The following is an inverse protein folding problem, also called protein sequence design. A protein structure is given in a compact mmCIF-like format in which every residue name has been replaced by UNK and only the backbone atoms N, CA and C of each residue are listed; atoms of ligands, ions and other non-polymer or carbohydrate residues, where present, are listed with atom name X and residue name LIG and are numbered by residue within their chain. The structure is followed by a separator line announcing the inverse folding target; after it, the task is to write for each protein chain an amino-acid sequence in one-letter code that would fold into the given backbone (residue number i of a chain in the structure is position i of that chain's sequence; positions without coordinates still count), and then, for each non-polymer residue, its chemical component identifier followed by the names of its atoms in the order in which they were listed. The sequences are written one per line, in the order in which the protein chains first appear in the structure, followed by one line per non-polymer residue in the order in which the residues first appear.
data_IF_736849818821
#
_entry.id   IF_736849818821
#
_cell.length_a   1.000
_cell.length_b   1.000
_cell.length_c   1.000
_cell.angle_alpha   90.00
_cell.angle_beta   90.00
_cell.angle_gamma   90.00
#
_symmetry.space_group_name_H-M   'P 1'
#
loop_
_entity.id
_entity.type
_entity.pdbx_description
1 polymer ?
#
# COMPACT_ATOMS: atom_id res chain seq x y z
N UNK A 1 -52.15 59.14 4.33
CA UNK A 1 -51.47 58.04 3.14
C UNK A 1 -49.73 58.18 3.55
N UNK A 2 -49.76 57.28 4.62
CA UNK A 2 -48.29 56.59 4.87
C UNK A 2 -47.93 55.50 4.24
N UNK A 3 -46.51 55.74 3.47
CA UNK A 3 -45.51 54.75 3.00
C UNK A 3 -45.32 54.08 4.33
N UNK A 4 -45.33 52.18 3.78
CA UNK A 4 -44.47 51.09 4.45
C UNK A 4 -43.29 51.42 3.72
N UNK A 5 -41.88 51.13 4.27
CA UNK A 5 -40.55 50.90 4.06
C UNK A 5 -40.69 49.36 3.41
N UNK A 6 -40.56 49.07 2.38
CA UNK A 6 -40.45 47.49 1.81
C UNK A 6 -39.09 47.01 2.15
N UNK A 7 -38.85 45.63 2.33
CA UNK A 7 -37.66 45.11 3.46
C UNK A 7 -37.20 44.39 1.73
N UNK A 8 -35.63 44.89 1.63
CA UNK A 8 -35.25 43.95 0.96
C UNK A 8 -34.86 42.48 1.51
N UNK A 9 -34.86 41.80 0.54
CA UNK A 9 -34.95 40.51 1.26
C UNK A 9 -33.44 39.63 0.65
N UNK A 10 -32.47 39.69 1.34
CA UNK A 10 -31.20 39.08 0.78
C UNK A 10 -30.95 37.83 0.62
N UNK A 11 -31.19 37.49 -0.50
CA UNK A 11 -31.42 35.92 -1.02
C UNK A 11 -29.50 35.52 -0.75
N UNK A 12 -28.96 34.80 0.02
CA UNK A 12 -27.54 34.02 0.40
C UNK A 12 -27.71 32.88 -0.37
N UNK A 13 -26.87 33.39 -1.74
CA UNK A 13 -26.38 31.82 -1.94
C UNK A 13 -25.61 31.29 -1.96
N UNK A 14 -26.48 30.00 -1.04
CA UNK A 14 -25.47 28.91 -0.20
C UNK A 14 -24.57 28.18 -1.63
N UNK A 15 -23.16 28.49 -1.98
CA UNK A 15 -22.70 27.90 -2.91
C UNK A 15 -22.44 26.62 -2.01
N UNK A 16 -22.78 25.15 -2.65
CA UNK A 16 -22.24 23.80 -2.46
C UNK A 16 -21.05 24.02 -2.85
N UNK A 17 -20.50 23.78 -1.63
CA UNK A 17 -19.03 23.03 -2.42
C UNK A 17 -18.71 22.02 -2.87
N UNK A 18 -17.67 21.49 -4.04
CA UNK A 18 -17.50 20.68 -4.76
C UNK A 18 -17.01 19.15 -3.46
N UNK A 19 -17.41 17.97 -3.60
CA UNK A 19 -17.34 17.62 -2.92
C UNK A 19 -15.55 16.65 -3.28
N UNK A 20 -14.79 16.61 -2.36
CA UNK A 20 -13.15 15.85 -2.90
C UNK A 20 -13.57 14.42 -3.81
N UNK A 21 -13.16 14.71 -5.12
CA UNK A 21 -12.94 13.49 -5.90
C UNK A 21 -12.32 12.81 -5.47
N UNK A 22 -12.86 11.14 -5.01
CA UNK A 22 -12.34 9.91 -5.16
C UNK A 22 -10.59 9.94 -5.53
N UNK A 23 -10.03 9.94 -4.67
CA UNK A 23 -8.83 9.07 -5.06
C UNK A 23 -8.82 8.08 -6.13
N UNK A 24 -8.09 8.13 -7.01
CA UNK A 24 -7.87 7.35 -8.26
C UNK A 24 -7.13 6.38 -8.38
N UNK A 25 -7.41 5.30 -8.53
CA UNK A 25 -6.51 4.20 -8.21
C UNK A 25 -5.67 3.89 -9.07
N UNK A 26 -4.38 3.88 -9.31
CA UNK A 26 -2.85 3.89 -10.07
C UNK A 26 -2.90 2.41 -10.76
N UNK A 27 -3.33 1.55 -9.92
CA UNK A 27 -3.27 0.19 -10.01
C UNK A 27 -4.17 -0.16 -10.82
N UNK A 28 -4.61 -0.67 -12.20
CA UNK A 28 -5.40 -1.45 -13.30
C UNK A 28 -5.91 -3.02 -12.81
N UNK A 29 -6.55 -3.01 -12.58
CA UNK A 29 -7.17 -4.53 -12.34
C UNK A 29 -7.08 -5.00 -10.84
N UNK A 30 -6.60 -3.79 -9.90
CA UNK A 30 -6.21 -4.24 -8.96
C UNK A 30 -7.03 -4.87 -7.80
N UNK A 31 -8.02 -5.28 -7.94
CA UNK A 31 -8.95 -5.86 -7.74
C UNK A 31 -9.30 -7.56 -8.11
N UNK A 32 -8.36 -8.03 -9.55
CA UNK A 32 -8.10 -9.34 -10.08
C UNK A 32 -9.64 -9.63 -10.80
N UNK A 33 -10.41 -8.54 -11.02
CA UNK A 33 -11.62 -8.77 -11.51
C UNK A 33 -11.69 -8.80 -13.19
N UNK A 34 -10.86 -8.02 -13.45
CA UNK A 34 -10.51 -7.59 -15.08
C UNK A 34 -9.98 -9.39 -15.69
N UNK A 35 -10.10 -10.31 -16.29
CA UNK A 35 -9.40 -11.23 -16.58
C UNK A 35 -9.93 -11.37 -18.46
N UNK A 36 -9.07 -12.38 -18.73
CA UNK A 36 -9.48 -13.15 -20.43
C UNK A 36 -9.97 -14.18 -20.43
N UNK A 37 -10.16 -14.95 -19.46
CA UNK A 37 -11.12 -16.07 -19.25
C UNK A 37 -10.82 -16.84 -17.47
N UNK A 38 -11.62 -18.11 -17.19
CA UNK A 38 -11.38 -18.63 -16.20
C UNK A 38 -10.27 -19.00 -16.02
N UNK A 39 -8.86 -18.72 -15.10
CA UNK A 39 -8.41 -19.77 -14.83
C UNK A 39 -8.61 -21.03 -14.66
N UNK A 40 -7.65 -22.34 -15.03
CA UNK A 40 -8.26 -24.37 -15.20
C UNK A 40 -6.85 -24.42 -14.06
N UNK A 41 -5.77 -23.80 -14.27
CA UNK A 41 -4.64 -24.57 -13.26
C UNK A 41 -3.66 -23.29 -12.21
N UNK A 42 -2.53 -23.87 -11.95
CA UNK A 42 -1.78 -22.85 -11.30
C UNK A 42 -1.16 -22.24 -12.56
N UNK A 43 0.00 -21.34 -12.26
CA UNK A 43 0.88 -20.65 -13.09
C UNK A 43 -0.04 -19.74 -14.27
N UNK A 44 -1.32 -19.13 -14.07
CA UNK A 44 -1.94 -18.52 -14.74
C UNK A 44 -2.26 -17.17 -13.88
N UNK A 45 -1.10 -16.39 -13.68
CA UNK A 45 -1.41 -14.97 -13.12
C UNK A 45 -1.74 -13.99 -14.76
N UNK A 46 -1.34 -14.04 -15.58
CA UNK A 46 -1.48 -13.59 -16.85
C UNK A 46 -2.73 -13.66 -17.78
N UNK A 47 -3.81 -14.65 -17.03
CA UNK A 47 -5.00 -14.08 -17.38
C UNK A 47 -5.70 -13.18 -16.82
N UNK A 48 -5.30 -12.75 -15.59
CA UNK A 48 -5.86 -11.50 -14.65
C UNK A 48 -4.89 -10.31 -15.53
N UNK A 49 -5.05 -10.04 -16.39
CA UNK A 49 -4.44 -8.52 -17.12
C UNK A 49 -4.68 -7.66 -16.50
N UNK A 50 -3.46 -6.66 -16.18
CA UNK A 50 -2.61 -6.65 -17.40
C UNK A 50 -1.30 -7.37 -16.06
N UNK A 51 -1.70 -8.19 -15.45
CA UNK A 51 -0.96 -8.54 -14.23
C UNK A 51 -0.05 -9.78 -14.54
N UNK A 52 1.69 -9.58 -14.68
CA UNK A 52 2.23 -10.99 -14.96
C UNK A 52 2.96 -11.29 -13.67
N UNK A 53 3.96 -12.50 -13.66
CA UNK A 53 4.70 -12.99 -13.02
C UNK A 53 6.25 -12.35 -13.69
N UNK A 54 6.60 -11.78 -12.97
CA UNK A 54 8.24 -10.48 -13.48
C UNK A 54 9.10 -11.59 -13.75
N UNK A 55 9.10 -13.10 -12.74
CA UNK A 55 10.45 -13.93 -12.54
C UNK A 55 9.84 -14.92 -13.00
N UNK A 56 10.62 -16.14 -13.23
CA UNK A 56 10.36 -17.40 -13.53
C UNK A 56 9.63 -18.49 -11.92
N UNK A 57 9.22 -17.44 -11.19
CA UNK A 57 8.19 -18.58 -10.40
C UNK A 57 7.00 -18.05 -10.99
N UNK A 58 6.17 -19.05 -10.75
CA UNK A 58 4.86 -19.50 -11.28
C UNK A 58 3.54 -19.09 -10.75
N UNK A 59 3.12 -17.68 -10.23
CA UNK A 59 1.90 -16.95 -9.76
C UNK A 59 0.95 -17.60 -10.36
N UNK A 60 0.21 -17.28 -9.33
CA UNK A 60 -1.35 -18.07 -9.68
C UNK A 60 -2.64 -16.78 -9.78
N UNK A 61 -3.12 -16.86 -10.57
CA UNK A 61 -4.73 -16.61 -10.62
C UNK A 61 -5.57 -17.39 -9.89
N UNK A 62 -6.50 -16.76 -9.09
CA UNK A 62 -7.62 -17.75 -8.49
C UNK A 62 -9.00 -16.98 -8.76
N UNK A 63 -9.76 -17.43 -9.10
CA UNK A 63 -11.26 -16.74 -9.09
C UNK A 63 -12.41 -17.86 -9.28
N UNK A 64 -13.39 -17.64 -8.93
CA UNK A 64 -14.56 -18.36 -8.69
C UNK A 64 -15.28 -18.59 -10.05
N UNK A 65 -15.06 -18.59 -11.03
CA UNK A 65 -15.53 -18.74 -11.98
C UNK A 65 -14.47 -19.89 -13.06
N UNK A 66 -13.20 -20.48 -12.04
CA UNK A 66 -12.72 -21.75 -12.45
C UNK A 66 -13.49 -22.93 -12.02
N UNK A 67 -13.28 -23.56 -12.86
CA UNK A 67 -13.88 -25.34 -12.74
C UNK A 67 -13.60 -26.47 -11.51
N UNK A 68 -13.83 -26.38 -10.59
CA UNK A 68 -13.77 -27.07 -9.19
C UNK A 68 -13.44 -28.42 -9.74
N UNK A 69 -11.57 -28.37 -10.15
CA UNK A 69 -11.33 -30.28 -10.33
C UNK A 69 -9.97 -29.58 -9.97
N UNK A 70 -9.12 -30.66 -9.84
CA UNK A 70 -7.88 -30.85 -9.32
C UNK A 70 -6.91 -30.81 -10.47
N UNK A 71 -5.67 -29.68 -10.22
CA UNK A 71 -5.96 -28.47 -8.96
C UNK A 71 -6.57 -27.67 -9.07
N UNK A 72 -7.72 -27.33 -7.73
CA UNK A 72 -8.54 -26.57 -7.95
C UNK A 72 -8.02 -24.56 -7.90
N UNK A 73 -8.17 -24.21 -8.28
CA UNK A 73 -8.17 -22.31 -8.58
C UNK A 73 -9.10 -21.72 -8.29
N UNK A 74 -10.41 -22.34 -7.92
CA UNK A 74 -11.18 -21.93 -7.83
C UNK A 74 -11.58 -20.58 -6.50
N UNK A 75 -12.52 -20.14 -5.88
CA UNK A 75 -12.62 -18.94 -4.91
C UNK A 75 -13.94 -19.28 -4.06
N UNK A 76 -14.00 -19.79 -3.34
CA UNK A 76 -13.14 -19.43 -1.95
C UNK A 76 -12.12 -20.91 -2.22
N UNK A 77 -13.12 -21.92 -2.26
CA UNK A 77 -12.16 -23.00 -2.02
C UNK A 77 -11.59 -23.59 -3.27
N UNK A 78 -9.74 -23.35 -2.69
CA UNK A 78 -9.03 -23.83 -3.50
C UNK A 78 -8.33 -25.12 -3.20
N UNK A 79 -6.60 -25.05 -3.85
CA UNK A 79 -6.11 -26.29 -3.74
C UNK A 79 -5.08 -26.03 -1.75
N UNK A 80 -4.87 -24.70 -1.92
CA UNK A 80 -4.34 -23.92 -1.18
C UNK A 80 -5.02 -23.65 0.25
N UNK A 81 -6.17 -23.63 0.31
CA UNK A 81 -7.69 -23.68 1.32
C UNK A 81 -8.72 -22.83 1.63
N UNK A 82 -9.46 -22.27 2.14
CA UNK A 82 -10.52 -21.71 1.75
C UNK A 82 -10.30 -20.14 2.38
N UNK A 83 -10.39 -18.96 1.33
CA UNK A 83 -10.46 -17.83 1.19
C UNK A 83 -11.20 -17.32 0.55
N UNK A 84 -12.69 -16.24 1.07
CA UNK A 84 -13.49 -15.56 -0.09
C UNK A 84 -12.51 -14.29 -0.24
N UNK A 85 -12.93 -14.24 -1.22
CA UNK A 85 -12.36 -12.74 -2.02
C UNK A 85 -12.59 -11.45 -1.07
N UNK A 86 -11.03 -10.63 -0.98
CA UNK A 86 -11.72 -9.51 -0.46
C UNK A 86 -12.57 -8.44 -1.13
N UNK A 87 -12.49 -8.55 -2.30
CA UNK A 87 -13.57 -7.82 -2.64
C UNK A 87 -13.92 -8.34 -4.17
N UNK A 88 -14.93 -8.50 -4.93
CA UNK A 88 -15.26 -8.93 -6.17
C UNK A 88 -15.58 -11.15 -6.13
N UNK A 89 -14.51 -11.78 -6.86
CA UNK A 89 -14.55 -12.94 -7.48
C UNK A 89 -12.93 -13.52 -7.30
N UNK A 90 -11.89 -12.43 -7.60
CA UNK A 90 -10.92 -13.12 -7.62
C UNK A 90 -9.45 -12.39 -7.32
N UNK A 91 -8.61 -13.29 -6.62
CA UNK A 91 -7.11 -12.56 -5.94
C UNK A 91 -5.69 -13.74 -6.92
N UNK A 92 -4.59 -13.29 -6.80
CA UNK A 92 -3.71 -13.39 -6.99
C UNK A 92 -2.84 -14.47 -5.88
N UNK A 93 -2.54 -15.34 -6.39
CA UNK A 93 -1.77 -16.10 -5.51
C UNK A 93 -0.11 -16.57 -5.77
N UNK A 94 0.69 -16.13 -4.73
CA UNK A 94 1.91 -16.22 -4.86
C UNK A 94 3.05 -16.83 -3.56
N UNK A 95 3.89 -17.67 -3.75
CA UNK A 95 4.97 -18.35 -2.70
C UNK A 95 6.31 -17.44 -2.64
N UNK A 96 5.87 -16.13 -1.42
CA UNK A 96 7.23 -15.46 -1.34
C UNK A 96 8.56 -15.98 0.02
N UNK A 97 7.93 -17.37 -0.26
CA UNK A 97 8.81 -17.93 0.82
C UNK A 97 8.79 -19.98 0.73
N UNK A 98 9.87 -20.59 -0.47
CA UNK A 98 9.08 -21.91 -0.25
C UNK A 98 10.81 -22.91 0.52
N UNK A 99 9.88 -24.12 0.41
CA UNK A 99 10.95 -24.84 0.99
C UNK A 99 12.26 -25.04 0.34
N UNK A 100 12.04 -24.72 -1.25
CA UNK A 100 13.18 -24.08 -2.11
C UNK A 100 14.26 -23.13 -1.73
N UNK A 101 15.59 -23.33 -1.62
CA UNK A 101 16.55 -22.41 -1.15
C UNK A 101 16.18 -20.92 -1.98
N UNK A 102 16.14 -19.99 -1.68
CA UNK A 102 15.76 -18.67 -1.81
C UNK A 102 14.70 -18.36 -3.05
N UNK A 103 14.01 -19.09 -3.47
CA UNK A 103 12.78 -19.43 -4.22
C UNK A 103 11.81 -18.47 -3.69
N UNK A 104 10.99 -17.49 -4.66
CA UNK A 104 10.37 -16.16 -4.60
C UNK A 104 9.32 -15.95 -5.81
N UNK A 105 8.18 -15.99 -5.53
CA UNK A 105 7.32 -15.11 -6.31
C UNK A 105 6.82 -14.36 -6.21
N UNK A 106 6.41 -13.50 -7.12
CA UNK A 106 6.41 -12.16 -7.24
C UNK A 106 5.12 -11.94 -8.67
N UNK A 107 4.32 -10.35 -8.21
CA UNK A 107 3.21 -10.46 -9.29
C UNK A 107 3.72 -8.52 -9.63
N UNK A 108 3.88 -8.42 -10.71
CA UNK A 108 3.91 -7.14 -11.36
C UNK A 108 2.61 -6.73 -12.29
N UNK A 109 2.15 -5.33 -11.79
CA UNK A 109 1.16 -4.88 -13.40
C UNK A 109 2.31 -3.23 -13.60
N UNK A 110 1.83 -2.79 -14.93
CA UNK A 110 2.35 -1.35 -15.23
C UNK A 110 0.77 -0.94 -14.27
N UNK A 111 1.53 1.19 -13.86
CA UNK A 111 0.66 1.34 -13.32
C UNK A 111 -0.03 2.40 -14.47
N UNK A 112 -1.56 2.87 -14.41
CA UNK A 112 -2.04 3.74 -15.28
C UNK A 112 -1.43 5.51 -15.78
N UNK A 113 -0.82 6.07 -15.10
CA UNK A 113 -0.12 6.63 -15.20
C UNK A 113 1.67 6.63 -14.32
N UNK A 114 2.37 7.52 -14.78
CA UNK A 114 3.73 7.45 -14.20
C UNK A 114 3.63 8.30 -12.88
N UNK A 115 4.10 8.14 -11.56
CA UNK A 115 4.24 8.72 -10.27
C UNK A 115 5.01 9.99 -10.06
N UNK A 116 4.28 11.14 -9.77
CA UNK A 116 4.83 12.69 -9.73
C UNK A 116 6.08 12.53 -8.77
N UNK A 117 7.06 13.34 -9.10
CA UNK A 117 8.00 13.45 -8.52
C UNK A 117 7.72 14.60 -6.98
N UNK A 118 8.14 14.27 -6.21
CA UNK A 118 7.75 14.91 -4.27
C UNK A 118 6.40 14.54 -4.48
N UNK A 119 5.78 13.86 -4.72
CA UNK A 119 4.11 13.57 -4.71
C UNK A 119 4.02 12.55 -2.97
N UNK A 120 3.34 12.76 -2.66
CA UNK A 120 2.82 11.27 -1.38
C UNK A 120 1.21 10.55 -2.08
N UNK A 121 1.83 9.05 -1.93
CA UNK A 121 1.17 8.55 -2.43
C UNK A 121 1.01 7.09 -1.37
N UNK A 122 -0.21 6.84 -1.37
CA UNK A 122 -1.29 5.44 -0.60
C UNK A 122 -0.54 4.60 -1.36
N UNK A 123 0.06 3.22 -0.98
CA UNK A 123 0.32 2.42 -1.34
C UNK A 123 -0.29 1.10 -0.76
N UNK A 124 -0.98 0.17 -1.23
CA UNK A 124 -1.58 -0.24 -0.32
C UNK A 124 -1.94 -1.84 -0.71
N UNK A 125 -1.70 -3.24 -0.52
CA UNK A 125 -2.05 -4.58 -0.86
C UNK A 125 -2.76 -4.94 0.13
N UNK A 126 -3.61 -6.50 0.26
CA UNK A 126 -4.02 -7.22 1.06
C UNK A 126 -3.39 -8.25 0.81
N UNK A 127 -3.05 -9.42 1.97
CA UNK A 127 -3.05 -10.49 1.90
C UNK A 127 -3.50 -11.59 3.09
N UNK A 128 -3.86 -12.56 2.75
CA UNK A 128 -4.37 -13.62 3.40
C UNK A 128 -3.00 -15.45 3.70
N UNK A 129 -2.92 -15.57 4.44
CA UNK A 129 -1.91 -16.42 4.96
C UNK A 129 -2.94 -18.55 3.90
N UNK A 130 -2.56 -18.76 3.01
CA UNK A 130 -3.49 -20.34 2.86
C UNK A 130 -3.48 -21.52 3.87
N UNK A 131 -4.45 -21.23 3.93
CA UNK A 131 -4.65 -22.71 5.29
C UNK A 131 -3.96 -23.83 5.47
N UNK A 132 -3.43 -24.33 3.59
CA UNK A 132 -2.69 -24.95 4.26
C UNK A 132 -0.62 -25.21 4.17
N UNK A 133 -0.50 -23.43 4.58
CA UNK A 133 0.82 -23.11 4.29
C UNK A 133 0.99 -23.39 5.90
N UNK A 134 2.79 -24.29 5.91
CA UNK A 134 2.54 -24.59 7.11
C UNK A 134 3.83 -23.82 7.27
N UNK A 135 4.86 -22.33 6.87
CA UNK A 135 5.16 -21.18 7.42
C UNK A 135 4.43 -19.98 7.43
N UNK A 136 4.15 -18.83 8.15
CA UNK A 136 4.13 -17.83 8.00
C UNK A 136 5.52 -16.89 8.16
N UNK A 137 5.28 -15.51 7.43
CA UNK A 137 6.69 -14.94 7.04
C UNK A 137 6.13 -13.43 7.61
N UNK A 138 7.14 -12.59 7.90
CA UNK A 138 7.04 -11.36 8.10
C UNK A 138 7.84 -10.39 6.79
N UNK A 139 8.01 -10.86 5.95
CA UNK A 139 8.43 -9.55 4.61
C UNK A 139 7.73 -9.63 3.48
N UNK A 140 6.84 -9.00 3.30
CA UNK A 140 5.80 -8.59 2.38
C UNK A 140 5.98 -7.44 1.72
N UNK A 141 6.10 -6.76 0.66
CA UNK A 141 6.49 -5.48 0.07
C UNK A 141 5.73 -5.35 -0.88
N UNK A 142 5.73 -4.10 -1.38
CA UNK A 142 5.58 -3.61 -2.80
C UNK A 142 6.79 -2.86 -3.15
N UNK A 143 7.55 -2.56 -4.35
CA UNK A 143 8.28 -2.59 -5.05
C UNK A 143 7.91 -1.70 -6.41
N UNK A 144 8.12 -0.22 -6.23
CA UNK A 144 7.66 0.59 -7.57
C UNK A 144 8.65 1.07 -8.19
N UNK A 145 8.38 0.67 -9.94
CA UNK A 145 9.89 0.88 -10.12
C UNK A 145 9.41 1.94 -11.51
N UNK A 146 10.91 2.44 -12.12
CA UNK A 146 10.71 3.15 -13.78
C UNK A 146 10.84 2.06 -14.13
N UNK A 147 10.16 1.88 -14.77
CA UNK A 147 10.04 0.39 -16.58
C UNK A 147 9.64 -0.53 -15.59
N UNK A 148 9.40 -1.83 -16.32
CA UNK A 148 8.98 -3.29 -16.07
C UNK A 148 10.29 -4.12 -15.13
N UNK A 149 9.91 -4.64 -14.48
CA UNK A 149 11.09 -5.69 -13.60
C UNK A 149 11.50 -6.84 -14.68
N UNK A 150 10.19 -7.41 -15.13
CA UNK A 150 10.67 -8.74 -15.71
C UNK A 150 11.02 -8.57 -17.17
N UNK A 151 10.92 -9.68 -17.80
CA UNK A 151 11.27 -10.55 -17.42
C UNK A 151 12.19 -11.06 -16.87
N UNK A 152 12.85 -12.02 -15.58
CA UNK A 152 13.92 -12.31 -14.70
C UNK A 152 13.97 -13.78 -15.04
N UNK A 153 15.06 -14.13 -15.74
CA UNK A 153 15.26 -15.77 -15.99
C UNK A 153 15.19 -16.35 -14.72
N UNK A 154 15.60 -16.42 -13.69
CA UNK A 154 15.18 -16.78 -11.90
C UNK A 154 14.02 -16.62 -11.20
N UNK A 155 14.19 -17.17 -10.34
CA UNK A 155 12.88 -17.17 -9.65
C UNK A 155 14.18 -17.05 -7.57
N UNK A 156 15.12 -16.67 -7.71
CA UNK A 156 15.33 -15.94 -6.47
C UNK A 156 15.15 -14.37 -6.26
N UNK A 157 15.23 -13.85 -4.96
CA UNK A 157 15.30 -12.72 -4.45
C UNK A 157 15.42 -11.78 -5.03
N UNK A 158 14.67 -10.52 -5.34
CA UNK A 158 14.98 -9.76 -6.22
C UNK A 158 15.63 -8.67 -5.32
N UNK A 159 16.70 -8.27 -5.88
CA UNK A 159 18.01 -7.53 -5.21
C UNK A 159 17.10 -5.61 -5.04
N UNK A 160 16.13 -5.74 -4.88
CA UNK A 160 15.46 -3.97 -4.62
C UNK A 160 14.99 -4.20 -2.91
N UNK A 161 14.87 -3.06 -2.87
CA UNK A 161 14.41 -2.54 -1.31
C UNK A 161 12.48 -1.92 -1.74
N UNK A 162 11.83 -2.63 -1.46
CA UNK A 162 10.55 -2.57 -1.39
C UNK A 162 10.72 -1.04 -0.72
N UNK A 163 9.35 -0.35 -1.07
CA UNK A 163 9.54 1.06 -0.36
C UNK A 163 7.86 1.03 0.01
N UNK A 164 7.29 -0.05 0.30
CA UNK A 164 6.43 -0.68 1.38
C UNK A 164 6.37 -1.90 1.32
N UNK A 165 6.53 -2.38 3.27
CA UNK A 165 6.71 -3.93 3.48
C UNK A 165 6.26 -3.94 4.94
N UNK A 166 5.73 -4.69 5.03
CA UNK A 166 5.31 -5.43 6.56
C UNK A 166 6.72 -5.35 7.50
N UNK A 167 5.96 -4.95 8.89
CA UNK A 167 7.40 -4.71 9.49
C UNK A 167 8.14 -5.34 9.94
N UNK A 168 9.40 -6.29 10.17
CA UNK A 168 10.24 -6.89 10.44
C UNK A 168 9.68 -7.59 11.67
N UNK A 169 9.67 -9.32 11.84
CA UNK A 169 9.24 -9.92 13.13
C UNK A 169 7.61 -9.77 13.43
N UNK A 170 7.06 -9.20 12.52
CA UNK A 170 5.36 -8.89 12.28
C UNK A 170 4.84 -10.07 11.33
N UNK A 171 5.00 -11.22 12.03
CA UNK A 171 4.18 -12.07 11.17
C UNK A 171 2.44 -12.26 10.69
N UNK A 172 3.07 -12.26 9.28
CA UNK A 172 1.45 -12.79 8.72
C UNK A 172 0.70 -13.69 8.59
N UNK A 173 -0.15 -14.03 9.99
CA UNK A 173 -0.54 -15.62 10.27
C UNK A 173 -1.94 -15.42 10.09
N UNK A 174 -2.18 -14.15 9.65
CA UNK A 174 -4.28 -14.50 9.36
C UNK A 174 -3.92 -15.36 7.99
N UNK A 175 -4.78 -16.49 8.77
CA UNK A 175 -5.72 -17.82 7.32
C UNK A 175 -7.18 -17.31 7.49
N UNK A 176 -7.41 -16.75 8.03
CA UNK A 176 -8.81 -16.67 8.42
C UNK A 176 -9.69 -15.22 7.60
N UNK A 177 -8.93 -14.43 6.86
CA UNK A 177 -9.23 -13.15 6.31
C UNK A 177 -8.36 -12.18 5.58
N UNK A 178 -7.94 -10.79 5.68
CA UNK A 178 -7.34 -10.42 4.70
C UNK A 178 -6.35 -9.10 6.00
N UNK A 179 -5.23 -9.26 5.83
CA UNK A 179 -4.13 -8.33 6.48
C UNK A 179 -3.96 -7.17 5.36
N UNK A 180 -4.27 -5.64 5.84
CA UNK A 180 -3.77 -5.01 4.95
C UNK A 180 -2.02 -4.58 5.16
N UNK A 181 -1.08 -4.32 4.48
CA UNK A 181 0.02 -3.61 3.81
C UNK A 181 -0.16 -2.57 3.33
N UNK A 182 0.11 -1.34 4.15
CA UNK A 182 0.02 -0.10 3.26
C UNK A 182 1.09 0.63 4.01
N UNK A 183 1.80 1.87 3.80
CA UNK A 183 2.46 3.00 3.81
C UNK A 183 2.42 4.25 2.93
N UNK A 184 2.34 5.33 3.09
CA UNK A 184 2.77 6.76 2.40
C UNK A 184 4.04 6.64 1.86
N UNK A 185 3.96 6.97 0.58
CA UNK A 185 5.64 7.43 0.01
C UNK A 185 5.50 8.40 -0.71
N UNK A 186 6.75 9.11 -0.64
CA UNK A 186 6.83 10.20 -1.30
C UNK A 186 7.63 10.07 -2.80
N UNK A 187 6.98 10.14 -3.85
CA UNK A 187 7.83 9.23 -5.39
C UNK A 187 9.04 10.22 -5.44
N UNK A 188 9.68 9.19 -6.03
CA UNK A 188 11.19 9.64 -6.57
C UNK A 188 10.83 10.55 -7.67
N UNK A 189 9.69 9.95 -8.72
CA UNK A 189 9.21 10.27 -9.82
C UNK A 189 9.77 9.56 -11.30
N UNK A 190 8.03 9.18 -12.08
CA UNK A 190 8.86 8.28 -13.26
C UNK A 190 8.04 6.73 -12.67
N UNK A 191 8.72 6.46 -11.04
CA UNK A 191 7.79 4.96 -11.25
C UNK A 191 6.11 4.59 -11.89
N UNK A 192 6.25 3.76 -13.10
CA UNK A 192 5.21 3.61 -13.75
C UNK A 192 4.85 1.76 -13.81
N UNK A 193 5.67 1.39 -12.56
CA UNK A 193 4.90 -0.50 -12.25
C UNK A 193 5.13 -0.40 -10.80
N UNK A 194 4.22 -1.51 -10.35
CA UNK A 194 4.14 -2.50 -9.03
C UNK A 194 4.57 -3.67 -9.43
N UNK A 195 5.50 -3.91 -8.20
CA UNK A 195 6.15 -5.18 -8.37
C UNK A 195 5.47 -6.22 -6.71
N UNK A 196 5.15 -7.01 -6.39
CA UNK A 196 4.27 -7.38 -4.96
C UNK A 196 5.13 -9.07 -4.92
N UNK A 197 5.56 -9.17 -3.33
CA UNK A 197 6.36 -10.04 -3.07
C UNK A 197 7.50 -9.91 -2.36
N UNK A 198 8.67 -10.93 -1.38
CA UNK A 198 9.57 -10.85 -0.96
C UNK A 198 10.83 -10.84 -1.35
N UNK A 199 11.24 -9.46 -0.88
CA UNK A 199 12.97 -9.11 -1.76
C UNK A 199 13.24 -9.46 -1.00
N UNK A 200 13.43 -10.36 0.27
CA UNK A 200 14.73 -10.86 1.09
C UNK A 200 15.06 -12.08 0.54
N UNK A 201 16.37 -12.63 1.07
CA UNK A 201 16.70 -14.21 0.97
C UNK A 201 15.98 -14.55 1.90
N UNK A 202 16.37 -15.74 1.88
CA UNK A 202 16.03 -16.81 3.15
C UNK A 202 16.82 -16.78 4.62
N UNK A 203 17.73 -16.06 4.38
CA UNK A 203 18.70 -15.62 5.86
C UNK A 203 18.20 -14.69 6.71
N UNK A 204 17.67 -13.62 5.65
CA UNK A 204 16.84 -12.34 5.94
C UNK A 204 15.50 -12.21 6.00
N UNK A 205 14.59 -13.29 6.23
CA UNK A 205 13.38 -13.46 5.91
C UNK A 205 12.88 -14.56 7.81
N UNK A 206 12.34 -14.19 8.42
CA UNK A 206 12.00 -14.56 9.13
C UNK A 206 10.59 -15.59 9.31
N UNK A 207 10.46 -16.30 9.73
CA UNK A 207 9.37 -17.59 9.91
C UNK A 207 9.01 -17.87 11.19
N UNK A 208 7.27 -18.21 11.26
CA UNK A 208 6.72 -18.70 12.26
C UNK A 208 6.07 -20.09 11.32
N UNK A 209 5.54 -20.87 12.86
CA UNK A 209 4.85 -22.18 11.83
C UNK A 209 3.59 -21.25 11.40
N UNK A 210 3.33 -22.22 10.10
CA UNK A 210 1.38 -21.76 9.49
C UNK A 210 0.12 -22.87 9.86
N UNK A 211 -0.83 -22.54 9.82
CA UNK A 211 -1.53 -23.63 10.32
C UNK A 211 -1.77 -24.95 9.35
N UNK A 212 -0.95 -25.25 8.31
CA UNK A 212 -0.80 -26.31 7.58
C UNK A 212 0.00 -27.16 7.34
N UNK A 213 -0.16 -28.15 6.80
CA UNK A 213 0.85 -29.16 6.24
C UNK A 213 1.54 -28.94 5.01
N UNK A 214 0.83 -28.37 4.64
CA UNK A 214 1.87 -28.40 2.58
C UNK A 214 3.38 -28.06 3.21
N UNK A 215 4.11 -28.83 2.48
CA UNK A 215 5.97 -28.82 3.26
C UNK A 215 6.21 -28.17 1.87
N UNK A 216 5.46 -27.32 1.00
CA UNK A 216 6.07 -26.04 -0.25
C UNK A 216 6.24 -25.04 0.19
N UNK A 217 6.04 -24.40 1.82
CA UNK A 217 6.17 -23.14 2.52
C UNK A 217 5.23 -22.50 3.31
N UNK A 218 5.71 -21.04 2.73
CA UNK A 218 4.44 -19.98 2.97
C UNK A 218 3.78 -19.35 1.12
N UNK A 219 2.25 -19.88 1.32
CA UNK A 219 1.64 -19.63 -0.02
C UNK A 219 0.74 -18.22 0.65
N UNK A 220 0.72 -17.25 0.05
CA UNK A 220 0.02 -16.32 0.62
C UNK A 220 -0.69 -15.77 -1.41
N UNK A 221 -2.27 -15.26 -0.88
CA UNK A 221 -3.48 -14.80 -1.30
C UNK A 221 -2.68 -13.25 -1.76
N UNK A 222 -3.45 -12.42 -2.67
CA UNK A 222 -2.97 -11.16 -2.57
C UNK A 222 -4.61 -10.42 -3.27
N UNK A 223 -4.57 -9.35 -2.81
CA UNK A 223 -6.21 -8.52 -3.48
C UNK A 223 -5.93 -7.26 -2.93
N UNK A 224 -6.96 -6.56 -3.57
CA UNK A 224 -7.14 -4.89 -3.35
C UNK A 224 -5.92 -4.06 -3.77
N UNK A 225 -4.91 -4.41 -4.53
CA UNK A 225 -3.69 -3.64 -4.96
C UNK A 225 -3.81 -2.09 -4.98
N UNK A 226 -3.91 -0.88 -4.52
CA UNK A 226 -3.58 0.34 -4.83
C UNK A 226 -2.65 0.81 -4.58
N UNK A 227 -2.43 2.18 -5.37
CA UNK A 227 -1.39 2.99 -5.31
C UNK A 227 -2.10 4.57 -6.17
N UNK A 228 -2.42 5.23 -4.96
CA UNK A 228 -3.36 6.26 -4.69
C UNK A 228 -2.44 8.09 -4.16
N UNK A 229 -2.81 8.94 -5.14
CA UNK A 229 -2.42 10.29 -4.48
C UNK A 229 -2.82 10.14 -3.16
N UNK A 230 -1.89 10.33 -2.37
CA UNK A 230 -2.62 10.04 -1.08
C UNK A 230 -3.09 12.25 -0.40
N UNK A 231 -3.92 11.56 -0.21
CA UNK A 231 -4.58 12.93 0.53
C UNK A 231 -4.41 13.05 1.54
N UNK A 232 -4.37 14.73 1.96
CA UNK A 232 -3.78 15.32 2.72
C UNK A 232 -5.05 15.24 3.96
N UNK A 233 -4.68 14.20 4.99
CA UNK A 233 -5.34 14.65 6.52
C UNK A 233 -4.68 15.20 7.38
N UNK A 234 -5.66 15.49 8.02
CA UNK A 234 -5.32 16.65 9.60
C UNK A 234 -4.57 16.15 10.31
N UNK A 235 -3.59 16.92 10.36
CA UNK A 235 -2.11 16.51 11.76
C UNK A 235 -2.20 17.19 12.52
N UNK A 236 -1.38 16.52 13.42
CA UNK A 236 -0.64 17.95 14.58
C UNK A 236 0.15 18.85 13.67
N UNK A 237 -0.08 20.49 14.16
CA UNK A 237 0.18 21.57 14.24
C UNK A 237 0.98 22.36 14.96
N UNK A 238 2.51 22.57 15.30
CA UNK A 238 3.09 23.02 16.03
C UNK A 238 3.16 24.92 15.96
N UNK A 239 2.42 25.49 16.08
CA UNK A 239 2.12 27.34 15.82
C UNK A 239 3.43 27.53 15.90
N UNK A 240 3.44 28.95 15.98
CA UNK A 240 4.82 29.74 16.71
C UNK A 240 4.90 29.97 17.60
N UNK A 241 3.65 30.08 18.03
CA UNK A 241 3.54 30.57 19.93
C UNK A 241 3.56 29.34 20.85
N UNK A 242 3.80 28.09 19.88
CA UNK A 242 4.01 27.01 21.03
C UNK A 242 2.84 26.08 20.95
N UNK A 243 1.73 26.38 20.57
CA UNK A 243 0.13 25.52 20.64
C UNK A 243 0.30 24.66 19.74
N UNK A 244 -0.49 23.44 19.91
CA UNK A 244 -0.68 22.82 19.04
C UNK A 244 -2.18 22.78 17.99
N UNK A 245 -2.64 22.81 17.44
CA UNK A 245 -3.59 22.59 16.81
C UNK A 245 -3.78 21.11 15.32
N UNK A 246 -4.90 20.72 15.27
CA UNK A 246 -5.46 19.78 14.29
C UNK A 246 -5.45 20.26 13.04
N UNK A 247 -5.07 20.27 11.94
CA UNK A 247 -5.16 21.18 10.42
C UNK A 247 -4.54 20.46 10.00
N UNK A 248 -4.76 20.64 8.13
CA UNK A 248 -4.33 20.38 7.01
C UNK A 248 -2.73 20.63 6.99
N UNK A 249 -1.84 20.27 6.21
CA UNK A 249 -0.12 20.68 6.03
C UNK A 249 -0.20 22.18 5.95
N UNK A 250 -0.92 21.91 4.65
CA UNK A 250 -1.31 23.37 4.22
C UNK A 250 -0.99 24.78 4.83
N UNK A 251 -2.42 24.21 5.60
CA UNK A 251 -3.08 25.53 6.80
C UNK A 251 -1.60 25.55 7.47
N UNK A 252 -1.63 24.89 7.84
CA UNK A 252 -0.43 24.36 8.86
C UNK A 252 0.71 25.24 8.46
N UNK A 253 1.02 25.49 7.33
CA UNK A 253 2.48 25.87 7.03
C UNK A 253 2.34 27.67 6.41
N UNK A 254 0.94 27.88 6.37
CA UNK A 254 0.10 28.98 5.97
C UNK A 254 0.16 29.77 7.37
N UNK A 255 -0.23 29.03 8.67
CA UNK A 255 -0.18 29.50 9.70
C UNK A 255 0.72 29.83 10.49
N UNK A 256 2.18 29.75 9.62
CA UNK A 256 3.40 29.37 10.25
C UNK A 256 3.72 28.61 10.82
N UNK A 257 3.29 27.39 10.60
CA UNK A 257 3.63 26.02 11.80
C UNK A 257 4.47 25.06 11.00
N UNK A 258 5.00 24.02 12.06
CA UNK A 258 5.46 23.11 11.76
C UNK A 258 4.47 21.88 11.83
N UNK A 259 4.09 21.29 10.60
CA UNK A 259 3.52 20.07 10.56
C UNK A 259 4.41 18.79 11.23
N UNK A 260 3.41 18.20 12.17
CA UNK A 260 3.76 16.45 12.68
C UNK A 260 4.02 15.33 11.63
N UNK A 261 3.79 15.50 10.59
CA UNK A 261 3.40 14.42 9.63
C UNK A 261 2.23 13.56 10.31
N UNK A 262 1.98 12.61 8.95
CA UNK A 262 0.58 12.00 8.75
C UNK A 262 0.32 11.46 10.00
N UNK A 263 -1.19 11.40 10.11
CA UNK A 263 -1.69 10.49 12.05
C UNK A 263 -0.80 11.34 12.92
N UNK A 264 -0.70 12.29 12.83
CA UNK A 264 0.14 13.04 13.94
C UNK A 264 -1.17 13.78 14.98
N UNK A 265 -1.19 13.58 16.06
CA UNK A 265 -2.40 14.20 17.35
C UNK A 265 -1.52 15.14 18.11
N UNK A 266 -2.74 15.95 18.56
CA UNK A 266 -2.04 17.16 19.67
C UNK A 266 -2.46 16.40 21.21
N UNK A 267 -2.35 15.12 21.05
CA UNK A 267 -2.50 14.30 22.18
C UNK A 267 -1.97 13.17 22.18
N UNK A 268 -0.67 13.25 23.27
CA UNK A 268 0.16 13.88 24.05
C UNK A 268 0.24 15.34 22.58
N UNK A 269 0.73 16.52 23.10
CA UNK A 269 1.35 17.29 21.79
C UNK A 269 2.66 17.09 21.74
N UNK A 270 3.06 16.90 20.37
CA UNK A 270 4.43 16.86 19.70
C UNK A 270 4.82 18.10 19.83
N UNK A 271 4.09 19.33 20.14
CA UNK A 271 4.62 20.65 20.13
C UNK A 271 5.60 20.81 21.32
N UNK A 272 6.76 19.96 21.35
CA UNK A 272 7.66 20.82 22.79
C UNK A 272 8.16 22.04 22.42
N UNK A 273 8.69 22.57 23.87
CA UNK A 273 9.03 23.63 24.15
C UNK A 273 10.20 23.81 22.57
N UNK A 274 10.15 24.71 21.89
CA UNK A 274 11.15 24.94 20.72
C UNK A 274 12.56 25.28 22.00
N UNK A 275 13.69 24.31 21.78
CA UNK A 275 14.92 24.40 22.69
C UNK A 275 15.29 25.51 21.97
N UNK A 276 15.25 26.81 22.66
CA UNK A 276 15.87 27.95 21.99
C UNK A 276 17.18 27.30 21.95
N UNK A 277 17.36 27.26 20.59
CA UNK A 277 19.13 27.37 20.56
C UNK A 277 19.80 28.20 21.32
N UNK A 278 20.44 27.99 22.58
CA UNK A 278 21.69 28.65 23.17
C UNK A 278 22.38 29.45 21.84
N UNK A 279 22.20 30.19 21.42
CA UNK A 279 23.17 31.04 20.66
C UNK A 279 24.68 31.47 22.23
N UNK A 280 26.10 30.68 21.42
CA UNK A 280 26.75 31.51 22.64
C UNK A 280 27.46 33.01 22.39
N UNK A 281 27.37 33.71 23.47
CA UNK A 281 27.79 34.97 23.23
C UNK A 281 29.12 34.83 22.12
N UNK A 282 30.06 34.24 21.84
CA UNK A 282 30.83 34.39 21.01
C UNK A 282 30.19 34.36 19.71
N UNK A 283 29.08 33.63 19.29
CA UNK A 283 28.37 33.67 17.59
C UNK A 283 28.27 35.09 17.33
N UNK A 284 27.70 35.46 18.35
CA UNK A 284 26.74 36.89 18.41
C UNK A 284 27.96 37.98 18.24
N UNK A 285 28.92 38.11 18.82
CA UNK A 285 30.56 38.62 18.81
C UNK A 285 30.90 38.82 17.22
N UNK A 286 30.63 38.09 16.45
CA UNK A 286 31.22 38.01 15.09
C UNK A 286 30.43 38.82 14.01
N UNK A 287 29.32 39.29 14.27
CA UNK A 287 28.02 39.57 13.30
C UNK A 287 28.40 41.18 13.63
N UNK A 288 29.32 41.73 14.72
CA UNK A 288 29.51 43.09 14.69
C UNK A 288 30.72 43.54 15.02
N UNK A 289 31.96 42.85 14.11
CA UNK A 289 33.15 43.07 13.71
C UNK A 289 33.45 43.57 12.20
#
# INVERSE_FOLDING_TARGET
MRMLPGRLMLLAALGSLPAPAAAVNLVPNGNFESNTGCPTSFSQLSVAVPWIAPTAGTSDYLNACAPNVFPSVNVPQNEQGYEPALSGSGYAGIIPRSAAADYREYIEAPLSAPLVANTPYLVRFNVSLADDSNLAIDRLGAYLSVGPVGPVPNYVALPYTPQVESPANTFLTNANGWTLVSATIVASGGEDHIVIGNFHDDANTATVAGPGQWPGGAYYYVDDVSVEVATPTDQACCLPNGSCAVMLPGECKLAGGAPGGPGSTCTPSPCGPTKLRKSSWGTVKTMYR
#
